data_IF_539900709382
#
_entry.id   IF_539900709382
#
_cell.length_a   1.000
_cell.length_b   1.000
_cell.length_c   1.000
_cell.angle_alpha   90.00
_cell.angle_beta   90.00
_cell.angle_gamma   90.00
#
_symmetry.space_group_name_H-M   'P 1'
#
loop_
_entity.id
_entity.type
_entity.pdbx_description
1 polymer ?
#
# COMPACT_ATOMS: atom_id res chain seq x y z
N UNK A 1 -7.93 7.94 29.10
CA UNK A 1 -7.51 7.36 27.79
C UNK A 1 -8.77 6.07 27.86
N UNK A 2 -9.37 6.34 26.97
CA UNK A 2 -10.28 5.21 26.85
C UNK A 2 -9.89 3.85 25.61
N UNK A 3 -9.54 2.94 26.41
CA UNK A 3 -9.57 1.85 25.63
C UNK A 3 -11.17 1.30 24.98
N UNK A 4 -10.76 1.50 23.70
CA UNK A 4 -12.17 1.27 23.02
C UNK A 4 -11.82 -0.16 23.49
N UNK A 5 -12.40 -1.72 23.91
CA UNK A 5 -12.62 -2.59 23.88
C UNK A 5 -13.25 -3.53 22.56
N UNK A 6 -13.04 -3.38 21.78
CA UNK A 6 -13.46 -4.47 20.58
C UNK A 6 -13.92 -5.56 20.88
N UNK A 7 -15.20 -6.11 20.79
CA UNK A 7 -15.80 -6.91 20.51
C UNK A 7 -15.44 -8.34 19.90
N UNK A 8 -14.69 -8.61 20.42
CA UNK A 8 -13.89 -9.86 19.19
C UNK A 8 -14.83 -11.18 19.44
N UNK A 9 -16.13 -10.75 19.63
CA UNK A 9 -17.15 -11.95 19.55
C UNK A 9 -18.18 -11.74 18.41
N UNK A 10 -17.97 -10.51 17.80
CA UNK A 10 -18.87 -9.69 16.64
C UNK A 10 -18.27 -10.34 15.05
N UNK A 11 -16.18 -10.02 15.64
CA UNK A 11 -15.48 -10.19 14.05
C UNK A 11 -15.85 -11.99 14.31
N UNK A 12 -15.56 -13.09 14.94
CA UNK A 12 -15.67 -14.08 14.93
C UNK A 12 -16.70 -14.36 13.76
N UNK A 13 -17.67 -13.87 14.39
CA UNK A 13 -19.26 -14.39 13.92
C UNK A 13 -19.50 -14.00 11.94
N UNK A 14 -19.11 -13.10 12.20
CA UNK A 14 -19.06 -11.82 10.69
C UNK A 14 -17.90 -12.73 9.77
N UNK A 15 -16.33 -13.16 10.25
CA UNK A 15 -15.45 -13.79 9.56
C UNK A 15 -15.66 -15.45 9.28
N UNK A 16 -16.49 -15.62 10.21
CA UNK A 16 -17.24 -17.28 9.82
C UNK A 16 -18.28 -17.45 9.03
N UNK A 17 -19.08 -16.38 9.12
CA UNK A 17 -20.18 -15.93 7.78
C UNK A 17 -19.58 -15.76 6.17
N UNK A 18 -18.64 -14.80 6.48
CA UNK A 18 -18.47 -14.36 5.06
C UNK A 18 -17.25 -15.72 4.63
N UNK A 19 -16.47 -16.21 5.12
CA UNK A 19 -15.78 -17.57 4.55
C UNK A 19 -16.37 -18.67 4.13
N UNK A 20 -17.92 -18.69 4.47
CA UNK A 20 -18.77 -19.67 3.95
C UNK A 20 -18.70 -20.29 2.05
N UNK A 21 -17.90 -19.19 1.02
CA UNK A 21 -17.42 -19.50 -0.13
C UNK A 21 -15.84 -20.32 -0.23
N UNK A 22 -16.31 -21.56 -0.72
CA UNK A 22 -15.15 -22.53 -0.39
C UNK A 22 -14.03 -22.05 -1.18
N UNK A 23 -14.18 -21.07 -2.57
CA UNK A 23 -12.72 -19.82 -2.57
C UNK A 23 -12.23 -19.06 -2.08
N UNK A 24 -13.11 -18.73 -1.28
CA UNK A 24 -12.53 -17.55 -0.11
C UNK A 24 -11.56 -18.29 1.42
N UNK A 25 -12.39 -19.39 1.30
CA UNK A 25 -11.83 -20.46 2.68
C UNK A 25 -10.43 -20.68 2.30
N UNK A 26 -10.47 -21.10 1.04
CA UNK A 26 -9.01 -21.72 0.20
C UNK A 26 -7.71 -20.31 0.17
N UNK A 27 -8.12 -19.45 0.02
CA UNK A 27 -7.51 -18.05 -0.13
C UNK A 27 -7.00 -18.02 1.39
N UNK A 28 -7.83 -18.15 2.38
CA UNK A 28 -7.02 -17.41 3.86
C UNK A 28 -6.36 -18.64 4.20
N UNK A 29 -6.51 -20.05 4.11
CA UNK A 29 -5.97 -20.93 4.48
C UNK A 29 -4.42 -21.40 3.51
N UNK A 30 -4.19 -20.82 2.69
CA UNK A 30 -3.13 -20.96 1.81
C UNK A 30 -2.21 -19.34 1.90
N UNK A 31 -3.09 -18.13 2.41
CA UNK A 31 -2.14 -16.96 2.90
C UNK A 31 -1.87 -17.76 4.59
N UNK A 32 -2.59 -18.66 5.40
CA UNK A 32 -2.31 -18.63 7.21
C UNK A 32 -0.88 -19.84 6.45
N UNK A 33 -0.81 -20.48 5.67
CA UNK A 33 0.12 -21.59 5.57
C UNK A 33 1.57 -20.98 5.28
N UNK A 34 1.24 -19.96 4.61
CA UNK A 34 2.41 -19.26 3.95
C UNK A 34 2.77 -18.51 4.92
N UNK A 35 2.02 -17.55 5.95
CA UNK A 35 2.37 -17.01 7.41
C UNK A 35 3.10 -18.60 8.24
N UNK A 36 2.63 -19.43 8.21
CA UNK A 36 3.78 -20.64 9.17
C UNK A 36 5.34 -20.85 8.57
N UNK A 37 4.71 -20.89 7.42
CA UNK A 37 6.72 -20.87 6.78
C UNK A 37 7.27 -19.77 6.70
N UNK A 38 6.72 -18.19 6.46
CA UNK A 38 7.91 -17.47 6.00
C UNK A 38 8.36 -16.75 7.05
N UNK A 39 9.64 -16.03 7.23
CA UNK A 39 10.47 -15.48 8.19
C UNK A 39 9.58 -14.19 8.56
N UNK A 40 10.05 -13.72 9.30
CA UNK A 40 9.38 -12.42 9.88
C UNK A 40 10.11 -11.14 9.41
N UNK A 41 9.42 -10.23 9.41
CA UNK A 41 10.34 -8.78 8.73
C UNK A 41 10.05 -7.51 9.43
N UNK A 42 11.18 -7.36 10.14
CA UNK A 42 11.65 -6.13 10.43
C UNK A 42 11.33 -5.08 9.60
N UNK A 43 9.93 -4.37 9.95
CA UNK A 43 9.27 -3.43 9.09
C UNK A 43 7.70 -2.94 9.81
N UNK A 44 7.66 -2.33 9.20
CA UNK A 44 6.10 -1.48 9.69
C UNK A 44 6.02 -0.71 11.06
N UNK A 45 6.95 -0.52 11.71
CA UNK A 45 6.98 0.19 13.21
C UNK A 45 6.02 1.16 13.08
N UNK A 46 4.91 1.55 13.51
CA UNK A 46 3.97 2.12 14.31
C UNK A 46 3.47 2.74 13.06
N UNK A 47 3.47 2.21 12.15
CA UNK A 47 2.63 2.45 10.23
C UNK A 47 0.92 1.59 11.01
N UNK A 48 -0.14 2.72 10.21
CA UNK A 48 -1.51 1.71 10.15
C UNK A 48 -2.13 1.89 8.78
N UNK A 49 -2.65 0.75 8.43
CA UNK A 49 -3.04 0.19 7.01
C UNK A 49 -4.19 0.10 7.61
N UNK A 50 -4.97 0.46 6.42
CA UNK A 50 -6.19 0.20 5.69
C UNK A 50 -6.37 -0.48 4.18
N UNK A 51 -7.52 -1.68 5.11
CA UNK A 51 -7.86 -2.60 4.08
C UNK A 51 -9.05 -2.09 3.51
N UNK A 52 -9.08 -2.18 2.16
CA UNK A 52 -10.90 -1.91 1.66
C UNK A 52 -11.09 -3.07 0.49
N UNK A 53 -12.07 -3.96 0.89
CA UNK A 53 -12.61 -5.15 0.23
C UNK A 53 -14.16 -5.15 0.49
N UNK A 54 -15.27 -5.30 -0.55
CA UNK A 54 -16.34 -5.67 -0.27
C UNK A 54 -16.54 -7.17 -1.06
N UNK A 55 -16.22 -7.80 -1.55
CA UNK A 55 -16.24 -9.06 -2.03
C UNK A 55 -15.15 -10.09 -1.85
N UNK A 56 -13.79 -9.77 -1.37
CA UNK A 56 -12.95 -10.77 -1.61
C UNK A 56 -12.55 -11.33 -0.07
N UNK A 57 -13.70 -11.34 1.08
CA UNK A 57 -13.43 -11.23 2.31
C UNK A 57 -12.15 -12.75 3.01
N UNK A 58 -12.23 -13.68 2.04
CA UNK A 58 -11.33 -14.60 2.94
C UNK A 58 -9.23 -14.10 2.45
N UNK A 59 -9.35 -13.53 0.82
CA UNK A 59 -8.28 -13.00 0.91
C UNK A 59 -7.68 -11.95 1.75
N UNK A 60 -8.47 -10.64 1.86
CA UNK A 60 -8.75 -9.95 2.69
C UNK A 60 -8.21 -10.31 4.69
N UNK A 61 -8.98 -11.29 4.89
CA UNK A 61 -8.48 -11.47 6.35
C UNK A 61 -7.13 -12.01 6.18
N UNK A 62 -7.50 -13.25 5.14
CA UNK A 62 -5.82 -14.07 5.36
C UNK A 62 -4.64 -13.14 5.57
N UNK A 63 -4.82 -12.45 4.20
CA UNK A 63 -3.63 -10.84 4.08
C UNK A 63 -3.51 -9.95 5.52
N UNK A 64 -4.51 -9.50 5.82
CA UNK A 64 -4.40 -9.11 6.92
C UNK A 64 -3.44 -9.67 8.67
N UNK A 65 -3.93 -11.12 8.65
CA UNK A 65 -3.82 -12.10 9.43
C UNK A 65 -1.76 -12.03 9.22
N UNK A 66 -1.68 -12.37 7.99
CA UNK A 66 -0.41 -12.43 7.49
C UNK A 66 0.44 -11.57 7.23
N UNK A 67 -0.15 -10.11 7.55
CA UNK A 67 1.18 -8.90 8.05
C UNK A 67 1.26 -8.74 9.53
N UNK A 68 -0.29 -9.00 10.08
CA UNK A 68 -0.34 -8.99 12.01
C UNK A 68 0.88 -9.97 12.12
N UNK A 69 0.95 -10.94 11.15
CA UNK A 69 2.15 -12.03 11.64
C UNK A 69 3.58 -11.82 11.55
N UNK A 70 3.72 -11.37 9.96
CA UNK A 70 5.18 -11.32 9.36
C UNK A 70 5.66 -9.76 9.39
N UNK A 71 4.81 -9.00 10.21
CA UNK A 71 5.50 -7.22 10.28
C UNK A 71 5.68 -7.01 11.41
N UNK A 72 6.13 -5.55 11.95
CA UNK A 72 5.75 -5.15 12.71
C UNK A 72 4.55 -3.90 12.67
N UNK A 73 3.50 -4.11 11.85
CA UNK A 73 2.75 -3.25 11.56
C UNK A 73 1.27 -2.81 12.87
N UNK A 74 1.72 -1.80 13.48
CA UNK A 74 1.02 -1.82 14.60
C UNK A 74 -0.52 -1.59 14.47
N UNK A 75 -1.13 -1.21 13.54
CA UNK A 75 -2.57 -1.39 13.01
C UNK A 75 -2.72 -1.50 11.51
N UNK A 76 -3.87 -2.58 11.62
CA UNK A 76 -4.01 -3.37 10.42
C UNK A 76 -6.08 -3.77 10.38
N UNK A 77 -6.40 -2.61 9.65
CA UNK A 77 -8.13 -2.46 10.04
C UNK A 77 -8.57 -2.75 8.45
N UNK A 78 -9.81 -3.18 8.18
CA UNK A 78 -10.23 -3.60 7.36
C UNK A 78 -11.77 -2.94 7.58
N UNK A 79 -12.31 -2.14 5.96
CA UNK A 79 -13.44 -1.63 5.57
C UNK A 79 -13.98 -2.22 4.46
N UNK A 80 -15.29 -2.40 4.96
CA UNK A 80 -16.19 -3.02 3.86
C UNK A 80 -16.61 -2.02 2.47
N UNK A 81 -17.02 -1.05 3.02
CA UNK A 81 -17.69 0.72 3.10
C UNK A 81 -17.23 1.85 3.27
N UNK A 82 -16.87 2.23 2.76
CA UNK A 82 -16.40 4.08 2.57
C UNK A 82 -17.32 4.55 3.98
N UNK A 83 -18.60 4.47 4.34
CA UNK A 83 -18.96 4.69 5.80
C UNK A 83 -18.11 4.16 6.85
N UNK A 84 -17.77 3.01 6.84
CA UNK A 84 -17.23 2.13 8.05
C UNK A 84 -15.74 2.76 7.44
N UNK A 85 -15.56 2.35 6.74
CA UNK A 85 -13.56 3.61 6.58
C UNK A 85 -13.52 4.95 7.32
N UNK A 86 -14.53 6.23 7.13
CA UNK A 86 -15.01 7.27 7.32
C UNK A 86 -15.16 7.56 9.05
N UNK A 87 -15.20 6.11 9.84
CA UNK A 87 -15.10 5.98 10.99
C UNK A 87 -13.95 6.29 11.64
N UNK A 88 -13.07 5.10 11.18
CA UNK A 88 -11.51 4.69 11.33
C UNK A 88 -10.84 5.93 11.10
N UNK A 89 -11.16 6.71 9.97
CA UNK A 89 -10.13 7.93 10.03
C UNK A 89 -10.01 8.69 10.63
N UNK A 90 -10.99 9.37 11.12
CA UNK A 90 -11.24 10.24 12.27
C UNK A 90 -10.14 10.00 13.24
N UNK A 91 -9.75 8.70 13.89
CA UNK A 91 -9.44 8.05 15.28
C UNK A 91 -7.95 7.35 14.97
N UNK A 92 -7.18 7.74 13.58
CA UNK A 92 -5.79 7.36 13.49
C UNK A 92 -5.83 7.49 11.70
N UNK A 93 -4.53 8.10 11.66
CA UNK A 93 -4.14 8.31 10.87
C UNK A 93 -3.41 7.33 9.56
N UNK A 94 -3.82 7.22 8.33
CA UNK A 94 -3.31 5.98 7.56
C UNK A 94 -2.07 6.51 6.91
N UNK A 95 -0.92 5.61 6.85
CA UNK A 95 0.13 5.41 5.98
C UNK A 95 -0.13 4.68 4.55
N UNK A 96 -0.94 3.71 4.82
CA UNK A 96 -0.86 2.50 3.71
C UNK A 96 -2.33 2.07 3.35
N UNK A 97 -3.20 2.97 2.25
CA UNK A 97 -3.99 2.02 1.94
C UNK A 97 -4.19 1.08 0.98
N UNK A 98 -5.36 -0.05 1.11
CA UNK A 98 -4.53 -1.11 0.19
C UNK A 98 -6.30 -1.64 -0.37
N UNK A 99 -5.94 -1.85 -1.15
CA UNK A 99 -7.77 -2.39 -1.89
C UNK A 99 -7.48 -3.42 -2.22
N UNK A 100 -8.06 -4.33 -2.09
CA UNK A 100 -8.37 -6.14 -2.08
C UNK A 100 -9.20 -6.05 -3.36
N UNK A 101 -8.73 -6.57 -4.34
CA UNK A 101 -9.36 -6.67 -5.05
C UNK A 101 -10.07 -5.91 -6.05
N UNK A 102 -11.27 -6.04 -7.02
CA UNK A 102 -11.94 -4.89 -7.78
C UNK A 102 -13.29 -4.61 -6.39
N UNK A 103 -13.42 -3.60 -6.54
CA UNK A 103 -14.89 -2.93 -5.26
C UNK A 103 -15.86 -3.37 -6.22
N UNK A 104 -17.28 -3.73 -5.13
CA UNK A 104 -18.14 -3.64 -5.94
C UNK A 104 -18.94 -2.47 -5.85
N UNK A 105 -18.67 -1.65 -4.72
CA UNK A 105 -19.15 -0.43 -4.52
C UNK A 105 -18.23 0.46 -5.13
N UNK A 106 -18.23 1.31 -5.96
CA UNK A 106 -17.31 2.32 -6.97
C UNK A 106 -17.15 3.17 -6.18
N UNK A 107 -18.08 3.97 -5.09
CA UNK A 107 -17.84 4.71 -4.34
C UNK A 107 -16.88 4.72 -2.57
N UNK A 108 -16.22 3.17 -2.70
CA UNK A 108 -15.40 2.87 -1.60
C UNK A 108 -14.09 3.55 -2.12
N UNK A 109 -13.81 3.52 -3.85
CA UNK A 109 -12.56 4.51 -4.22
C UNK A 109 -12.23 6.02 -3.62
N UNK A 110 -13.35 6.54 -3.28
CA UNK A 110 -13.51 7.79 -2.75
C UNK A 110 -12.49 8.03 -1.48
N UNK A 111 -12.44 6.72 -0.81
CA UNK A 111 -12.03 7.09 0.50
C UNK A 111 -10.29 7.74 0.56
N UNK A 112 -9.97 6.89 -0.94
CA UNK A 112 -8.41 7.62 -0.91
C UNK A 112 -8.37 9.45 -1.16
N UNK A 113 -9.43 10.20 -1.85
CA UNK A 113 -9.56 11.57 -1.56
C UNK A 113 -9.18 11.90 0.06
N UNK A 114 -10.27 11.38 0.73
CA UNK A 114 -10.40 11.37 2.26
C UNK A 114 -9.10 11.16 3.07
N UNK A 115 -8.71 10.01 2.52
CA UNK A 115 -7.15 10.25 3.43
C UNK A 115 -6.23 11.26 2.90
N UNK A 116 -5.62 11.83 1.42
CA UNK A 116 -4.68 12.45 1.06
C UNK A 116 -4.67 13.96 1.52
N UNK A 117 -6.19 14.21 2.20
CA UNK A 117 -6.47 15.42 2.71
C UNK A 117 -5.92 15.41 4.18
N UNK A 118 -6.13 13.98 4.89
CA UNK A 118 -5.50 14.01 6.11
C UNK A 118 -3.62 13.91 6.00
N UNK A 119 -3.22 12.98 5.50
CA UNK A 119 -1.93 12.69 5.00
C UNK A 119 -1.61 12.59 3.82
N UNK A 120 -1.20 13.63 2.95
CA UNK A 120 -0.85 13.94 1.54
C UNK A 120 0.08 12.72 1.12
N UNK A 121 1.01 11.93 2.48
CA UNK A 121 1.53 10.68 2.00
C UNK A 121 1.11 9.73 1.91
N UNK A 122 -0.32 9.20 2.23
CA UNK A 122 -0.96 7.98 2.36
C UNK A 122 -0.46 6.93 0.85
N UNK A 123 0.22 6.02 1.56
CA UNK A 123 0.73 5.42 0.15
C UNK A 123 -0.96 4.46 -0.47
N UNK A 124 -0.70 4.36 -1.43
CA UNK A 124 -2.40 3.63 -2.25
C UNK A 124 -1.52 2.14 -2.92
N UNK A 125 -2.12 1.11 -3.03
CA UNK A 125 -2.26 -0.12 -3.08
C UNK A 125 -3.06 -1.04 -3.42
N UNK A 126 -3.09 -1.48 -4.93
CA UNK A 126 -3.86 -2.45 -5.26
C UNK A 126 -3.34 -4.15 -5.39
N UNK A 127 -3.88 -4.95 -4.25
CA UNK A 127 -3.90 -6.28 -4.07
C UNK A 127 -4.91 -6.96 -4.87
N UNK A 128 -4.50 -7.36 -6.56
CA UNK A 128 -5.63 -8.35 -6.32
C UNK A 128 -5.17 -9.19 -7.97
N UNK A 129 -5.90 -9.82 -8.50
CA UNK A 129 -5.29 -10.47 -9.86
C UNK A 129 -5.09 -10.19 -10.61
N UNK A 130 -4.19 -9.31 -11.36
CA UNK A 130 -3.63 -8.00 -12.39
C UNK A 130 -4.20 -8.41 -14.13
N UNK A 131 -5.37 -8.65 -13.88
CA UNK A 131 -6.03 -8.64 -15.38
C UNK A 131 -6.48 -7.48 -15.90
N UNK A 132 -7.39 -6.96 -16.85
CA UNK A 132 -7.43 -6.30 -17.92
C UNK A 132 -8.46 -5.18 -17.02
N UNK A 133 -10.01 -6.14 -16.45
CA UNK A 133 -10.33 -5.08 -15.54
C UNK A 133 -9.58 -4.41 -14.27
N UNK A 134 -8.59 -5.36 -13.62
CA UNK A 134 -8.17 -4.40 -12.61
C UNK A 134 -7.46 -3.48 -13.00
N UNK A 135 -6.83 -3.72 -14.29
CA UNK A 135 -5.61 -2.58 -14.91
C UNK A 135 -6.36 -1.57 -15.24
N UNK A 136 -7.49 -1.29 -15.86
CA UNK A 136 -8.45 -0.63 -15.89
C UNK A 136 -9.03 0.41 -14.64
N UNK A 137 -9.23 -0.36 -13.68
CA UNK A 137 -9.69 0.13 -12.38
C UNK A 137 -8.34 0.94 -11.63
N UNK A 138 -7.37 0.27 -11.91
CA UNK A 138 -6.32 1.24 -11.67
C UNK A 138 -6.31 2.49 -11.99
N UNK A 139 -6.23 2.52 -13.25
CA UNK A 139 -6.11 3.51 -14.29
C UNK A 139 -7.36 4.82 -13.60
N UNK A 140 -8.09 4.47 -14.16
CA UNK A 140 -10.05 5.04 -13.57
C UNK A 140 -9.22 5.59 -12.38
N UNK A 141 -9.05 5.54 -11.23
CA UNK A 141 -9.28 5.45 -9.86
C UNK A 141 -7.74 6.25 -9.46
N UNK A 142 -6.52 6.03 -10.47
CA UNK A 142 -5.36 6.90 -10.17
C UNK A 142 -4.31 5.87 -9.02
N UNK A 143 -4.75 4.40 -8.95
CA UNK A 143 -3.88 3.72 -8.22
C UNK A 143 -2.80 3.43 -9.04
N UNK A 144 -1.63 4.11 -9.12
CA UNK A 144 -0.12 3.70 -9.19
C UNK A 144 0.58 2.53 -8.90
N UNK A 145 0.12 1.96 -7.85
CA UNK A 145 0.94 0.94 -7.11
C UNK A 145 -0.22 -0.46 -7.50
N UNK A 146 0.15 -1.76 -7.91
CA UNK A 146 -0.60 -2.78 -8.26
C UNK A 146 0.37 -4.46 -7.50
N UNK A 147 -0.14 -4.90 -6.63
CA UNK A 147 0.83 -6.54 -6.38
C UNK A 147 -0.19 -7.11 -7.05
N UNK A 148 0.58 -8.79 -7.40
CA UNK A 148 -0.26 -9.84 -8.26
C UNK A 148 -0.73 -10.89 -6.76
N UNK A 149 -1.95 -11.02 -6.68
CA UNK A 149 -2.20 -11.89 -5.76
C UNK A 149 -1.85 -13.22 -5.65
N UNK A 150 -1.80 -13.68 -6.99
CA UNK A 150 -0.92 -14.79 -7.66
C UNK A 150 0.27 -15.54 -6.94
N UNK A 151 0.74 -14.04 -6.58
CA UNK A 151 2.99 -14.07 -5.74
C UNK A 151 2.55 -14.63 -4.49
N UNK A 152 3.41 -14.81 -4.07
CA UNK A 152 3.72 -15.09 -2.69
C UNK A 152 3.70 -13.72 -1.34
N UNK A 153 3.20 -13.84 -0.76
CA UNK A 153 2.87 -12.64 0.61
C UNK A 153 3.69 -12.64 0.56
N UNK A 154 5.18 -13.34 0.90
CA UNK A 154 6.62 -12.71 1.61
C UNK A 154 6.60 -11.43 0.21
N UNK A 155 6.55 -11.62 -0.93
CA UNK A 155 6.79 -10.72 -2.06
C UNK A 155 6.24 -9.16 -2.02
N UNK A 156 5.14 -9.42 -1.21
CA UNK A 156 4.44 -8.22 -1.33
C UNK A 156 4.38 -7.46 -0.24
N UNK A 157 5.33 -8.39 0.91
CA UNK A 157 5.85 -7.17 2.25
C UNK A 157 7.49 -6.73 1.45
N UNK A 158 8.03 -7.50 0.72
CA UNK A 158 9.11 -6.45 0.04
C UNK A 158 8.94 -5.82 -0.61
N UNK A 159 7.61 -5.69 -1.54
CA UNK A 159 6.95 -4.73 -2.72
C UNK A 159 6.90 -3.32 -1.82
N UNK A 160 5.99 -3.85 -0.55
CA UNK A 160 5.04 -2.86 0.39
C UNK A 160 6.31 -2.16 0.73
N UNK A 161 7.28 -2.54 1.08
CA UNK A 161 8.81 -1.68 1.86
C UNK A 161 9.39 -0.96 0.73
N UNK A 162 9.79 -1.20 -0.15
CA UNK A 162 10.61 -0.57 -1.38
C UNK A 162 9.67 0.41 -2.06
N UNK A 163 8.61 0.04 -2.13
CA UNK A 163 7.47 1.15 -2.92
C UNK A 163 6.99 2.05 -2.15
N UNK A 164 6.88 1.66 -1.26
CA UNK A 164 6.99 2.59 0.42
C UNK A 164 7.63 3.74 0.34
N UNK A 165 8.89 3.16 0.57
CA UNK A 165 9.97 4.11 0.59
C UNK A 165 10.46 4.93 -0.60
N UNK A 166 10.53 4.40 -1.27
CA UNK A 166 10.36 5.44 -3.22
C UNK A 166 9.19 6.44 -2.88
N UNK A 167 7.33 5.73 -2.56
CA UNK A 167 7.17 6.96 -2.12
C UNK A 167 6.89 8.09 -1.71
N UNK A 168 7.19 7.98 -0.36
CA UNK A 168 7.99 8.82 0.56
C UNK A 168 9.66 9.78 0.31
N UNK A 169 10.53 9.30 -0.80
CA UNK A 169 11.54 10.04 -1.21
C UNK A 169 10.93 10.72 -2.32
N UNK A 170 9.99 10.68 -2.84
CA UNK A 170 9.57 11.41 -4.28
C UNK A 170 9.06 12.67 -3.83
N UNK A 171 8.04 12.18 -2.62
CA UNK A 171 7.14 13.21 -2.35
C UNK A 171 8.21 14.17 -1.63
N UNK A 172 9.76 14.18 -0.95
CA UNK A 172 10.25 14.52 0.03
C UNK A 172 11.25 15.99 -1.48
N UNK A 173 10.99 15.39 -2.40
CA UNK A 173 11.74 16.04 -3.69
C UNK A 173 10.86 17.25 -4.73
N UNK A 174 9.50 17.29 -4.12
CA UNK A 174 8.78 17.85 -4.93
C UNK A 174 8.35 17.71 -6.29
N UNK A 175 8.24 16.47 -6.14
CA UNK A 175 8.25 16.18 -7.87
C UNK A 175 6.95 15.25 -7.62
N UNK A 176 5.94 16.41 -8.04
CA UNK A 176 4.61 16.23 -8.13
C UNK A 176 3.86 15.04 -8.88
N UNK A 177 3.47 13.51 -8.61
CA UNK A 177 3.49 12.64 -9.15
C UNK A 177 1.72 12.36 -9.49
N UNK A 178 1.22 13.62 -9.09
CA UNK A 178 -0.36 13.23 -9.22
C UNK A 178 -0.82 13.27 -11.01
N UNK A 179 -0.23 13.24 -11.55
CA UNK A 179 -0.30 13.37 -12.98
C UNK A 179 -0.63 12.14 -13.26
N UNK A 180 -1.59 11.89 -14.31
CA UNK A 180 -1.74 10.32 -14.85
C UNK A 180 -0.88 9.64 -15.55
N UNK A 181 -0.24 8.59 -15.27
CA UNK A 181 0.85 7.43 -15.92
C UNK A 181 -0.03 7.92 -17.32
N UNK A 182 0.99 8.80 -18.24
CA UNK A 182 1.07 8.81 -19.55
C UNK A 182 0.96 7.11 -20.20
N UNK A 183 -0.01 6.97 -21.31
CA UNK A 183 0.20 5.33 -21.64
C UNK A 183 1.51 5.40 -22.23
N UNK A 184 2.13 4.51 -21.96
CA UNK A 184 3.29 3.70 -21.73
C UNK A 184 3.07 2.50 -22.18
N UNK A 185 3.37 2.11 -23.24
CA UNK A 185 3.20 0.66 -23.47
C UNK A 185 3.96 0.28 -22.34
N UNK A 186 3.21 -1.07 -22.20
CA UNK A 186 3.37 -1.81 -20.80
C UNK A 186 4.09 -3.11 -21.84
N UNK A 187 5.54 -3.09 -21.76
CA UNK A 187 6.10 -4.11 -22.56
C UNK A 187 6.46 -5.16 -21.84
N UNK A 188 5.79 -6.16 -22.58
CA UNK A 188 5.37 -7.09 -21.73
C UNK A 188 7.03 -8.12 -21.62
N UNK A 189 8.16 -7.79 -21.09
CA UNK A 189 9.32 -7.96 -21.04
C UNK A 189 9.98 -8.36 -19.96
N UNK A 190 10.21 -9.09 -19.60
CA UNK A 190 10.55 -9.13 -17.85
C UNK A 190 12.27 -8.62 -18.06
N UNK A 191 12.81 -8.08 -19.25
CA UNK A 191 14.24 -7.45 -19.07
C UNK A 191 13.94 -5.86 -18.79
N UNK A 192 12.42 -5.17 -19.07
CA UNK A 192 12.39 -4.02 -18.72
C UNK A 192 12.48 -3.25 -17.69
N UNK A 193 12.13 -4.32 -16.52
CA UNK A 193 11.80 -4.44 -15.04
C UNK A 193 12.71 -3.62 -14.15
N UNK A 194 14.50 -3.76 -14.51
CA UNK A 194 15.31 -2.83 -14.78
C UNK A 194 14.83 -1.43 -15.01
N UNK A 195 14.51 -1.53 -16.01
CA UNK A 195 14.78 0.35 -16.80
C UNK A 195 13.80 1.41 -16.02
N UNK A 196 12.71 0.91 -15.21
CA UNK A 196 11.68 1.71 -14.37
C UNK A 196 12.28 2.38 -13.31
N UNK A 197 12.94 1.65 -12.52
CA UNK A 197 13.37 1.71 -11.35
C UNK A 197 15.17 2.37 -11.55
N UNK A 198 15.39 2.23 -12.48
CA UNK A 198 16.84 2.79 -13.05
C UNK A 198 16.47 4.31 -13.23
N UNK A 199 15.75 4.58 -13.55
CA UNK A 199 15.12 5.36 -14.95
C UNK A 199 14.27 6.46 -13.43
N UNK A 200 13.64 6.09 -12.64
CA UNK A 200 13.61 6.77 -11.12
C UNK A 200 15.07 6.64 -10.44
N UNK A 201 15.64 5.68 -9.77
CA UNK A 201 16.47 5.93 -9.27
C UNK A 201 17.73 6.81 -9.62
N UNK A 202 17.86 7.09 -11.32
CA UNK A 202 18.40 8.27 -11.72
C UNK A 202 18.08 9.45 -11.47
N UNK A 203 17.18 9.72 -11.57
CA UNK A 203 16.18 11.29 -11.37
C UNK A 203 16.37 11.67 -9.82
N UNK A 204 16.24 10.44 -8.92
CA UNK A 204 16.65 10.90 -7.89
C UNK A 204 17.91 10.99 -7.01
N UNK A 205 18.56 10.25 -7.86
CA UNK A 205 20.67 10.41 -7.99
C UNK A 205 21.20 11.53 -7.99
N UNK A 206 20.10 11.93 -9.29
CA UNK A 206 20.73 13.54 -9.82
C UNK A 206 20.05 14.57 -8.95
N UNK A 207 19.24 14.68 -8.77
CA UNK A 207 18.29 15.76 -7.36
C UNK A 207 19.02 15.36 -6.31
N UNK A 208 19.67 14.57 -5.58
CA UNK A 208 20.80 14.39 -4.42
C UNK A 208 21.99 14.60 -4.84
N UNK A 209 22.63 14.68 -5.85
CA UNK A 209 23.84 14.90 -6.09
C UNK A 209 23.30 16.73 -6.85
N UNK A 210 22.31 17.29 -6.86
CA UNK A 210 22.05 18.81 -7.01
C UNK A 210 22.19 19.25 -5.79
N UNK A 211 21.64 18.63 -5.03
CA UNK A 211 20.95 19.27 -3.62
C UNK A 211 22.14 18.96 -2.96
N UNK A 212 23.41 18.36 -2.81
CA UNK A 212 24.63 18.27 -2.10
C UNK A 212 25.62 18.92 -2.58
N UNK A 213 25.79 19.52 -3.73
CA UNK A 213 26.86 20.39 -4.59
C UNK A 213 26.10 21.88 -4.28
N UNK A 214 24.93 22.06 -4.71
CA UNK A 214 24.52 23.26 -3.46
C UNK A 214 24.75 24.00 -2.03
N UNK A 215 24.79 22.90 -1.20
CA UNK A 215 25.41 22.75 0.32
C UNK A 215 26.60 23.31 0.30
N UNK A 216 27.47 22.36 -1.03
CA UNK A 216 29.30 22.94 -0.72
C UNK A 216 29.60 24.19 -1.13
N UNK A 217 28.73 24.38 -2.19
CA UNK A 217 28.70 26.08 -2.34
C UNK A 217 28.47 27.15 -1.44
N UNK A 218 27.83 27.05 -0.88
CA UNK A 218 26.87 27.29 0.45
C UNK A 218 28.13 27.96 1.67
N UNK A 219 28.80 26.95 1.57
CA UNK A 219 29.55 26.55 2.70
C UNK A 219 30.97 26.83 1.98
N UNK A 220 31.33 26.99 0.84
CA UNK A 220 32.79 27.94 0.12
C UNK A 220 32.72 29.44 0.16
N UNK A 221 31.24 30.01 0.58
CA UNK A 221 30.93 31.34 0.07
C UNK A 221 31.41 32.31 1.69
N UNK A 222 31.14 31.34 2.80
CA UNK A 222 30.59 31.72 4.17
C UNK A 222 32.30 31.84 4.53
N UNK A 223 33.25 30.94 4.29
CA UNK A 223 34.37 30.60 4.41
C UNK A 223 35.30 31.84 3.71
N UNK A 224 34.95 32.42 3.30
CA UNK A 224 35.30 33.49 2.37
C UNK A 224 35.47 34.82 2.81
N UNK A 225 34.33 34.78 4.34
CA UNK A 225 33.99 36.32 4.77
C UNK A 225 34.70 36.22 5.81
N UNK A 226 35.55 35.12 6.55
CA UNK A 226 36.20 35.59 7.93
C UNK A 226 38.24 35.63 7.47
#
# INVERSE_FOLDING_TARGET
MNLIEFNDGIEIEEKTRWLEDYAEKKDYESLNKQSEADPHHDWGDNMNVLFVSDRTPGRTYGLMEYLKAKTNIANVIHCSTLADAKVFIKCCKIDILIFIGYQKDKTNYEIKKILKEQNPKVYTVMYAFLDIMIKNECMENYIQHAFSSKKPALDFIGYLKESYSIHNLLLETDINYDSPPKRQSFVSDPVLKNHFVIGVFNKVKDAFLKRTSKMNIKLSDESQKH
#
